data_IF_637647449005
#
_entry.id   IF_637647449005
#
_cell.length_a   1.000
_cell.length_b   1.000
_cell.length_c   1.000
_cell.angle_alpha   90.00
_cell.angle_beta   90.00
_cell.angle_gamma   90.00
#
_symmetry.space_group_name_H-M   'P 1'
#
loop_
_entity.id
_entity.type
_entity.pdbx_description
1 polymer ?
#
# COMPACT_ATOMS: atom_id res chain seq x y z
N UNK A 1 -71.32 -13.48 31.08
CA UNK A 1 -71.17 -11.66 30.82
C UNK A 1 -70.14 -11.52 30.19
N UNK A 2 -69.72 -10.69 30.07
CA UNK A 2 -68.79 -9.55 29.30
C UNK A 2 -66.82 -10.12 29.52
N UNK A 3 -66.49 -10.54 28.46
CA UNK A 3 -65.42 -9.33 28.14
C UNK A 3 -64.09 -9.25 28.84
N UNK A 4 -62.80 -9.16 28.24
CA UNK A 4 -62.26 -8.98 27.42
C UNK A 4 -61.79 -9.42 26.73
N UNK A 5 -61.29 -8.97 25.20
CA UNK A 5 -59.82 -9.65 24.47
C UNK A 5 -58.76 -8.54 24.85
N UNK A 6 -57.47 -9.44 24.65
CA UNK A 6 -55.87 -8.59 24.60
C UNK A 6 -55.52 -8.91 23.79
N UNK A 7 -55.37 -8.97 22.53
CA UNK A 7 -54.54 -9.04 21.70
C UNK A 7 -53.75 -8.10 21.59
N UNK A 8 -52.29 -8.04 21.31
CA UNK A 8 -51.43 -7.66 21.60
C UNK A 8 -50.88 -7.47 20.48
N UNK A 9 -51.01 -6.46 20.00
CA UNK A 9 -50.55 -5.99 18.30
C UNK A 9 -49.54 -5.35 18.37
N UNK A 10 -48.30 -6.43 17.75
CA UNK A 10 -47.23 -5.71 17.40
C UNK A 10 -47.02 -4.91 16.26
N UNK A 11 -47.15 -4.04 16.58
CA UNK A 11 -47.45 -2.87 15.46
C UNK A 11 -46.15 -2.48 14.68
N UNK A 12 -46.37 -3.07 13.28
CA UNK A 12 -45.12 -2.33 12.01
C UNK A 12 -44.04 -2.02 12.72
N UNK A 13 -43.55 -1.45 13.34
CA UNK A 13 -42.06 -1.06 13.30
C UNK A 13 -41.02 -1.93 13.43
N UNK A 14 -41.62 -3.30 13.70
CA UNK A 14 -40.44 -4.09 13.60
C UNK A 14 -40.27 -4.55 12.16
N UNK A 15 -40.95 -3.37 10.54
CA UNK A 15 -40.78 -3.91 9.52
C UNK A 15 -39.58 -2.90 8.47
N UNK A 16 -40.02 -1.54 9.69
CA UNK A 16 -39.49 -0.69 8.87
C UNK A 16 -37.84 -0.73 9.59
N UNK A 17 -37.75 -1.45 10.60
CA UNK A 17 -36.10 -1.25 11.08
C UNK A 17 -35.22 -2.51 10.42
N UNK A 18 -36.19 -4.03 9.75
CA UNK A 18 -35.39 -4.88 9.05
C UNK A 18 -34.89 -3.89 7.50
N UNK A 19 -36.32 -3.29 6.55
CA UNK A 19 -35.52 -2.28 5.64
C UNK A 19 -34.89 -1.31 6.03
N UNK A 20 -34.79 -0.26 6.60
CA UNK A 20 -33.67 0.75 7.01
C UNK A 20 -32.06 -0.04 7.11
N UNK A 21 -32.35 -1.21 7.53
CA UNK A 21 -30.89 -1.75 7.81
C UNK A 21 -30.25 -2.76 6.31
N UNK A 22 -31.25 -2.65 5.00
CA UNK A 22 -30.92 -2.82 3.92
C UNK A 22 -30.49 -1.96 3.19
N UNK A 23 -30.92 -0.61 3.54
CA UNK A 23 -30.76 0.65 2.85
C UNK A 23 -29.22 1.10 3.06
N UNK A 24 -28.60 0.75 3.51
CA UNK A 24 -26.93 1.54 4.22
C UNK A 24 -26.30 0.69 3.25
N UNK A 25 -25.98 -0.38 2.41
CA UNK A 25 -25.22 -0.87 1.74
C UNK A 25 -24.53 -0.18 0.15
N UNK A 26 -25.54 0.79 -0.25
CA UNK A 26 -25.18 0.83 -1.83
C UNK A 26 -24.74 2.31 -1.64
N UNK A 27 -23.54 3.06 -1.48
CA UNK A 27 -23.23 4.43 -1.60
C UNK A 27 -21.72 4.38 -2.56
N UNK A 28 -21.47 3.49 -3.52
CA UNK A 28 -20.51 3.92 -4.10
C UNK A 28 -20.69 5.08 -5.25
N UNK A 29 -20.67 6.10 -4.19
CA UNK A 29 -20.33 7.85 -5.43
C UNK A 29 -19.23 7.81 -5.82
N UNK A 30 -19.20 8.05 -7.33
CA UNK A 30 -18.10 8.80 -7.85
C UNK A 30 -17.15 9.56 -7.35
N UNK A 31 -16.23 9.98 -7.29
CA UNK A 31 -15.05 11.01 -6.86
C UNK A 31 -14.57 11.40 -8.42
N UNK A 32 -15.81 12.71 -8.34
CA UNK A 32 -15.86 13.59 -9.88
C UNK A 32 -15.26 14.81 -9.24
N UNK A 33 -14.14 15.23 -9.69
CA UNK A 33 -13.23 17.03 -9.24
C UNK A 33 -13.87 17.54 -10.11
N UNK A 34 -14.50 18.81 -9.57
CA UNK A 34 -15.03 19.93 -10.01
C UNK A 34 -14.15 21.00 -11.07
N UNK A 35 -13.94 20.48 -12.25
CA UNK A 35 -13.36 21.64 -13.46
C UNK A 35 -14.96 21.80 -14.34
N UNK A 36 -15.44 22.52 -13.29
CA UNK A 36 -16.94 23.56 -14.51
C UNK A 36 -16.30 23.51 -15.80
N UNK A 37 -16.96 23.26 -17.29
CA UNK A 37 -16.41 23.32 -18.60
C UNK A 37 -16.25 25.31 -18.89
N UNK A 38 -14.89 25.40 -19.67
CA UNK A 38 -14.56 26.44 -20.25
C UNK A 38 -15.02 26.48 -21.58
N UNK A 39 -16.37 27.38 -21.55
CA UNK A 39 -16.64 27.61 -22.81
C UNK A 39 -16.17 28.56 -23.64
N UNK A 40 -16.26 28.45 -24.42
CA UNK A 40 -15.34 29.19 -25.37
C UNK A 40 -15.86 30.32 -26.04
N UNK A 41 -14.79 31.57 -25.95
CA UNK A 41 -15.20 32.88 -25.90
C UNK A 41 -15.73 33.19 -27.09
N UNK A 42 -17.37 34.38 -26.62
CA UNK A 42 -17.33 35.56 -28.01
C UNK A 42 -17.53 36.71 -27.29
N UNK A 43 -17.16 37.95 -28.39
CA UNK A 43 -17.18 39.43 -28.31
C UNK A 43 -18.65 39.55 -29.51
N UNK A 44 -18.88 40.98 -29.17
CA UNK A 44 -18.57 41.92 -28.87
C UNK A 44 -19.82 42.32 -27.84
N UNK A 45 -19.61 43.67 -27.09
CA UNK A 45 -19.38 45.26 -27.16
C UNK A 45 -19.04 45.53 -25.89
N UNK A 46 -19.52 47.16 -26.23
CA UNK A 46 -19.19 47.63 -24.40
C UNK A 46 -20.42 48.63 -24.17
N UNK A 47 -20.49 48.92 -22.22
CA UNK A 47 -21.02 50.49 -22.16
C UNK A 47 -20.49 50.69 -20.70
N UNK A 48 -20.89 52.05 -20.42
CA UNK A 48 -19.34 52.68 -19.62
C UNK A 48 -20.49 53.48 -18.26
N UNK A 49 -20.38 53.38 -16.90
CA UNK A 49 -20.46 53.89 -15.75
C UNK A 49 -19.39 53.90 -14.95
N UNK A 50 -19.17 54.95 -14.11
CA UNK A 50 -18.25 55.34 -13.06
C UNK A 50 -17.93 55.28 -11.13
N UNK A 51 -17.04 55.69 -11.33
CA UNK A 51 -16.31 55.52 -9.45
C UNK A 51 -17.60 56.45 -8.65
N UNK A 52 -17.28 56.72 -7.34
CA UNK A 52 -15.98 57.53 -6.28
C UNK A 52 -14.54 56.09 -5.89
N UNK A 53 -13.66 56.57 -5.07
CA UNK A 53 -12.18 56.64 -4.99
C UNK A 53 -12.25 56.79 -3.18
N UNK A 54 -11.88 55.55 -2.66
CA UNK A 54 -10.41 55.86 -1.40
C UNK A 54 -10.42 54.69 -0.88
N UNK A 55 -9.32 53.91 -0.70
CA UNK A 55 -8.06 55.07 0.38
C UNK A 55 -6.94 53.84 0.08
N UNK A 56 -5.67 54.41 -0.41
CA UNK A 56 -4.59 53.30 -0.23
C UNK A 56 -3.64 53.41 0.59
N UNK A 57 -3.88 52.36 1.56
CA UNK A 57 -2.36 52.11 2.74
C UNK A 57 -2.31 50.36 2.58
N UNK A 58 -1.32 49.90 2.02
CA UNK A 58 -1.00 48.63 2.11
C UNK A 58 0.68 48.66 1.46
N UNK A 59 1.53 48.57 2.92
CA UNK A 59 3.09 49.16 1.91
C UNK A 59 3.58 47.41 2.74
N UNK A 60 3.24 46.10 1.97
CA UNK A 60 4.58 45.10 2.04
C UNK A 60 5.07 44.92 0.45
N UNK A 61 6.44 44.30 0.61
CA UNK A 61 7.00 43.84 -0.50
C UNK A 61 6.82 42.85 -1.11
N UNK A 62 7.23 43.23 -2.44
CA UNK A 62 6.73 41.64 -3.62
C UNK A 62 7.66 40.51 -2.76
N UNK A 63 6.96 39.98 -2.13
CA UNK A 63 8.16 38.12 -1.53
C UNK A 63 7.39 37.48 -3.08
N UNK A 64 8.71 37.45 -3.51
CA UNK A 64 8.73 36.82 -5.11
C UNK A 64 9.85 35.57 -5.36
N UNK A 65 9.90 34.68 -4.43
CA UNK A 65 11.08 34.04 -4.70
C UNK A 65 10.50 32.99 -4.21
N UNK A 66 10.02 31.83 -4.98
CA UNK A 66 9.21 30.49 -4.43
C UNK A 66 10.52 29.81 -3.04
N UNK A 67 9.75 29.56 -1.97
CA UNK A 67 10.42 29.25 -0.77
C UNK A 67 11.27 27.93 -1.32
N UNK A 68 12.83 27.78 -1.25
CA UNK A 68 13.71 26.61 -1.31
C UNK A 68 13.32 25.52 -1.36
N UNK A 69 13.39 24.46 -2.60
CA UNK A 69 13.27 23.09 -2.06
C UNK A 69 13.55 22.54 -0.54
N UNK A 70 12.96 21.95 -0.21
CA UNK A 70 13.36 20.87 1.38
C UNK A 70 14.40 19.66 0.62
N UNK A 71 15.48 20.03 1.34
CA UNK A 71 16.70 19.30 1.02
C UNK A 71 16.62 18.27 2.01
N UNK A 72 16.73 16.74 1.97
CA UNK A 72 16.79 15.65 2.08
C UNK A 72 18.41 14.58 2.69
N UNK A 73 18.48 14.06 3.81
CA UNK A 73 19.29 13.06 3.40
C UNK A 73 19.34 12.21 4.00
N UNK A 74 18.52 12.34 3.96
CA UNK A 74 17.46 9.61 3.81
C UNK A 74 18.31 9.24 3.09
N UNK A 75 19.16 8.04 3.25
CA UNK A 75 20.60 7.91 2.13
C UNK A 75 19.52 7.13 1.66
N UNK A 76 18.14 6.95 1.23
CA UNK A 76 17.48 5.97 0.53
C UNK A 76 16.72 6.46 -0.64
N UNK A 77 16.44 6.10 -1.71
CA UNK A 77 15.16 6.32 -2.98
C UNK A 77 14.23 6.41 -2.21
N UNK A 78 13.06 7.47 -2.56
CA UNK A 78 11.79 7.81 -1.67
C UNK A 78 11.19 6.90 -3.34
N UNK A 79 10.36 6.14 -2.63
CA UNK A 79 9.16 5.51 -3.62
C UNK A 79 7.65 5.67 -3.11
N UNK A 80 7.10 5.31 -3.78
CA UNK A 80 5.87 5.14 -3.26
C UNK A 80 4.90 3.99 -2.32
N UNK A 81 5.71 2.97 -2.45
CA UNK A 81 5.66 1.69 -2.07
C UNK A 81 7.30 1.11 -2.32
N UNK A 82 8.11 0.60 -1.04
CA UNK A 82 9.23 -0.23 -1.27
C UNK A 82 8.64 -1.60 -0.84
N UNK A 83 7.84 -2.20 -0.19
CA UNK A 83 7.78 -3.52 -0.19
C UNK A 83 6.90 -4.08 -1.81
N UNK A 84 6.09 -2.88 -2.52
CA UNK A 84 5.62 -3.67 -3.27
C UNK A 84 6.15 -2.99 -4.96
N UNK A 85 7.46 -2.82 -5.05
CA UNK A 85 7.90 -1.90 -6.14
C UNK A 85 9.61 -3.01 -6.31
N UNK A 86 9.37 -4.15 -7.03
CA UNK A 86 10.50 -4.92 -7.91
C UNK A 86 11.49 -4.04 -8.07
N UNK A 87 12.92 -3.65 -8.09
CA UNK A 87 13.64 -2.74 -8.63
C UNK A 87 14.43 -3.54 -9.61
N UNK A 88 14.16 -4.68 -9.85
CA UNK A 88 14.65 -5.47 -11.03
C UNK A 88 14.34 -5.42 -12.35
N UNK A 89 12.86 -5.00 -11.60
CA UNK A 89 11.82 -4.73 -13.20
C UNK A 89 11.78 -3.65 -13.79
N UNK A 90 12.19 -3.15 -14.92
CA UNK A 90 12.06 -1.87 -15.67
C UNK A 90 10.83 -1.73 -16.01
N UNK A 91 10.04 -0.47 -16.34
CA UNK A 91 8.95 -0.08 -16.79
C UNK A 91 8.77 0.25 -18.47
N UNK A 92 8.23 -0.30 -19.52
CA UNK A 92 8.42 -0.17 -20.78
C UNK A 92 7.90 1.14 -21.12
N UNK A 93 6.95 1.56 -20.16
CA UNK A 93 6.87 3.36 -20.27
C UNK A 93 5.84 3.72 -18.92
N UNK A 94 5.06 4.92 -18.92
CA UNK A 94 4.76 5.60 -17.96
C UNK A 94 3.75 6.14 -18.40
N UNK A 95 2.51 6.03 -17.93
CA UNK A 95 0.81 6.60 -18.03
C UNK A 95 1.23 8.35 -17.75
N UNK A 96 1.92 8.71 -17.12
CA UNK A 96 2.27 10.12 -16.37
C UNK A 96 3.69 10.91 -16.88
N UNK A 97 4.23 11.77 -17.38
CA UNK A 97 5.37 12.52 -17.83
C UNK A 97 6.25 12.64 -16.33
N UNK A 98 7.59 11.92 -16.48
CA UNK A 98 8.42 11.93 -15.15
C UNK A 98 8.32 12.93 -14.74
N UNK A 99 8.35 14.04 -15.00
CA UNK A 99 8.42 15.39 -15.06
C UNK A 99 8.03 15.92 -13.70
N UNK A 100 6.46 14.87 -13.86
CA UNK A 100 5.32 15.08 -12.46
C UNK A 100 5.82 14.41 -11.51
N UNK A 101 6.64 15.45 -10.13
CA UNK A 101 7.22 14.77 -9.19
C UNK A 101 6.05 14.56 -7.90
N UNK A 102 5.69 13.33 -7.05
CA UNK A 102 4.93 13.22 -6.00
C UNK A 102 4.95 13.90 -4.51
N UNK A 103 6.07 14.84 -4.74
CA UNK A 103 6.11 15.63 -3.96
C UNK A 103 5.88 17.08 -3.58
N UNK A 104 5.57 17.40 -4.97
CA UNK A 104 4.81 18.49 -6.10
C UNK A 104 6.25 19.57 -6.22
N UNK A 105 6.19 20.36 -7.33
CA UNK A 105 6.95 21.08 -7.78
C UNK A 105 8.11 21.37 -7.03
N UNK A 106 9.03 22.13 -7.02
CA UNK A 106 10.18 22.37 -6.11
C UNK A 106 9.85 22.27 -4.74
N UNK A 107 9.21 21.53 -4.07
CA UNK A 107 9.69 20.84 -2.89
C UNK A 107 10.32 20.15 -2.42
N UNK A 108 11.01 19.89 -3.57
CA UNK A 108 11.83 18.67 -2.69
C UNK A 108 13.46 18.19 -3.88
N UNK A 109 14.54 18.34 -3.19
CA UNK A 109 15.84 18.53 -3.92
C UNK A 109 16.00 17.23 -5.02
N UNK A 110 15.31 15.97 -4.50
CA UNK A 110 15.55 14.76 -5.38
C UNK A 110 15.12 14.72 -6.86
N UNK A 111 15.18 14.95 -7.78
CA UNK A 111 14.97 14.38 -9.31
C UNK A 111 13.79 13.41 -9.06
N UNK A 112 12.39 13.44 -9.82
CA UNK A 112 11.85 12.05 -10.12
C UNK A 112 11.76 11.33 -11.21
N UNK A 113 12.18 10.16 -11.36
CA UNK A 113 12.73 9.10 -12.04
C UNK A 113 11.42 8.96 -12.72
N UNK A 114 10.43 9.39 -12.25
CA UNK A 114 8.96 8.36 -12.69
C UNK A 114 8.24 7.42 -11.85
N UNK A 115 9.44 6.34 -11.03
CA UNK A 115 9.48 5.77 -9.93
C UNK A 115 9.92 5.51 -8.35
N UNK A 116 11.01 6.94 -8.38
CA UNK A 116 11.66 7.22 -7.47
C UNK A 116 12.26 8.62 -7.43
N UNK A 117 12.44 9.19 -6.00
CA UNK A 117 13.39 10.17 -6.08
C UNK A 117 15.07 9.74 -5.62
N UNK A 118 15.86 9.34 -6.07
CA UNK A 118 16.80 8.64 -5.83
C UNK A 118 17.51 9.24 -4.50
N UNK A 119 18.29 8.64 -3.44
CA UNK A 119 19.31 9.33 -2.56
C UNK A 119 20.24 9.89 -3.91
N UNK A 120 21.50 10.86 -3.00
CA UNK A 120 22.57 11.22 -3.15
C UNK A 120 23.54 9.93 -3.37
N UNK A 121 24.48 9.36 -4.76
CA UNK A 121 24.82 8.74 -4.47
C UNK A 121 26.20 7.98 -3.45
N UNK A 122 25.80 9.37 -2.08
CA UNK A 122 27.05 9.01 -1.43
C UNK A 122 27.52 7.90 -0.27
N UNK A 123 28.48 7.48 -0.29
CA UNK A 123 28.80 5.92 0.56
C UNK A 123 28.28 6.21 1.72
N UNK A 124 28.99 7.60 2.45
CA UNK A 124 28.79 7.52 3.87
C UNK A 124 27.76 7.97 4.78
N UNK A 125 26.83 8.59 3.84
CA UNK A 125 25.45 8.83 4.50
C UNK A 125 24.59 7.29 4.91
N UNK A 126 24.59 6.16 4.07
CA UNK A 126 23.96 5.30 4.29
C UNK A 126 24.84 4.48 5.45
N UNK A 127 26.43 4.65 5.80
CA UNK A 127 26.97 3.88 6.48
C UNK A 127 26.79 4.67 8.13
N UNK A 128 26.16 6.35 8.02
CA UNK A 128 25.80 6.72 9.02
C UNK A 128 24.08 6.78 9.23
N UNK A 129 23.86 6.64 8.58
CA UNK A 129 21.94 5.86 8.84
C UNK A 129 22.19 4.57 9.78
N UNK A 130 22.95 3.70 9.07
CA UNK A 130 23.23 2.61 10.30
C UNK A 130 24.15 2.48 11.14
N UNK A 131 24.94 3.60 11.58
CA UNK A 131 25.27 3.90 12.94
C UNK A 131 24.17 4.77 13.67
N UNK A 132 23.24 5.64 12.97
CA UNK A 132 22.67 6.33 13.47
C UNK A 132 21.24 5.28 14.55
N UNK A 133 21.14 4.11 13.43
CA UNK A 133 20.12 3.44 13.91
C UNK A 133 20.49 2.67 15.33
N UNK A 134 21.61 1.84 14.96
CA UNK A 134 22.23 1.43 16.06
C UNK A 134 22.10 2.42 17.67
N UNK A 135 22.99 3.45 17.36
CA UNK A 135 22.80 4.50 18.36
C UNK A 135 21.29 4.84 18.71
N UNK A 136 20.43 4.68 18.13
CA UNK A 136 19.10 5.14 18.50
C UNK A 136 18.01 3.77 19.37
N UNK A 137 18.56 2.92 19.15
CA UNK A 137 18.13 1.09 19.44
C UNK A 137 18.70 0.87 20.44
N UNK A 138 20.08 1.08 20.70
CA UNK A 138 20.67 1.08 21.72
C UNK A 138 20.98 -0.05 22.33
N UNK A 139 21.28 -0.99 23.59
CA UNK A 139 21.72 -2.17 23.94
C UNK A 139 19.75 -2.38 23.83
N UNK A 140 20.29 -4.24 23.44
CA UNK A 140 19.17 -5.12 23.20
C UNK A 140 18.12 -4.94 24.65
N UNK A 141 16.92 -5.15 23.68
CA UNK A 141 15.46 -5.40 24.87
C UNK A 141 15.77 -6.95 25.64
N UNK A 142 15.58 -7.22 26.51
CA UNK A 142 15.29 -8.58 27.45
C UNK A 142 14.23 -9.03 26.71
N UNK A 143 14.14 -10.31 27.44
CA UNK A 143 13.26 -11.01 26.79
C UNK A 143 11.43 -10.43 27.73
N UNK A 144 11.88 -10.26 29.15
CA UNK A 144 11.11 -9.83 29.76
C UNK A 144 10.00 -8.30 29.38
N UNK A 145 11.10 -7.36 29.35
CA UNK A 145 11.42 -5.97 28.62
C UNK A 145 10.35 -6.11 26.99
N UNK A 146 10.53 -7.45 26.22
CA UNK A 146 9.87 -7.42 25.05
C UNK A 146 8.83 -7.84 25.00
N UNK A 147 8.71 -9.01 26.36
CA UNK A 147 6.88 -9.83 26.26
C UNK A 147 6.12 -8.79 27.29
N UNK A 148 6.85 -7.39 27.96
CA UNK A 148 5.73 -6.58 28.83
C UNK A 148 5.41 -5.69 27.03
N UNK A 149 6.27 -4.85 26.50
CA UNK A 149 6.27 -4.21 25.56
C UNK A 149 5.28 -4.93 24.57
N UNK A 150 4.85 -6.45 24.29
CA UNK A 150 4.01 -6.97 23.65
C UNK A 150 2.85 -7.07 23.79
N UNK A 151 3.14 -7.22 25.58
CA UNK A 151 1.33 -7.47 25.27
C UNK A 151 1.08 -5.68 25.79
N UNK A 152 1.79 -5.24 25.87
CA UNK A 152 1.20 -3.58 26.04
C UNK A 152 0.29 -3.20 24.91
N UNK A 153 1.46 -3.61 23.45
CA UNK A 153 0.93 -3.17 22.17
C UNK A 153 0.17 -4.39 21.17
N UNK A 154 0.38 -5.69 21.69
CA UNK A 154 -0.27 -6.86 20.61
C UNK A 154 -1.65 -6.38 20.62
N UNK A 155 -2.88 -6.15 21.19
CA UNK A 155 -4.05 -6.35 21.59
C UNK A 155 -4.91 -5.31 20.81
N UNK A 156 -6.10 -5.42 20.12
CA UNK A 156 -6.77 -4.97 19.49
C UNK A 156 -7.38 -3.60 19.66
N UNK A 157 -7.82 -3.55 20.73
CA UNK A 157 -8.19 -2.03 21.26
C UNK A 157 -6.93 -0.87 21.33
N UNK A 158 -6.09 -1.35 21.66
CA UNK A 158 -4.66 -0.61 21.11
C UNK A 158 -4.85 0.68 20.44
N UNK A 159 -5.37 1.60 20.90
CA UNK A 159 -5.21 2.87 19.85
C UNK A 159 -4.36 3.14 19.30
N UNK A 160 -3.29 2.82 18.98
CA UNK A 160 -1.84 3.32 18.72
C UNK A 160 -1.46 2.05 17.37
N UNK A 161 -2.62 1.95 16.43
CA UNK A 161 -2.45 1.18 15.13
C UNK A 161 -2.34 1.62 14.08
N UNK A 162 -1.33 1.20 13.32
CA UNK A 162 -1.30 1.80 11.89
C UNK A 162 -1.86 0.58 11.01
N UNK A 163 -2.51 0.79 9.74
CA UNK A 163 -3.40 -0.49 9.02
C UNK A 163 -2.29 -0.13 7.71
N UNK A 164 -1.33 -1.43 7.46
CA UNK A 164 -0.44 -1.65 6.44
C UNK A 164 -1.87 -1.99 5.32
N UNK A 165 -1.78 -1.22 3.94
CA UNK A 165 -3.03 -1.83 3.21
C UNK A 165 -2.45 -2.42 2.18
N UNK A 166 -3.21 -2.38 0.73
CA UNK A 166 -2.97 -2.90 -0.37
C UNK A 166 -1.55 -1.88 -1.20
N UNK A 167 -0.95 -1.05 -0.19
CA UNK A 167 0.02 -0.88 -0.71
C UNK A 167 1.58 -1.12 -0.01
N UNK A 168 1.38 -1.91 0.87
CA UNK A 168 2.19 -2.40 1.41
C UNK A 168 3.28 -1.55 2.08
N UNK A 169 4.33 -1.34 2.26
CA UNK A 169 5.14 -0.29 3.06
C UNK A 169 5.14 0.80 2.08
N UNK A 170 4.52 2.00 2.49
CA UNK A 170 4.39 3.15 2.06
C UNK A 170 5.44 4.07 2.44
N UNK A 171 5.74 5.28 2.01
CA UNK A 171 6.65 6.16 2.42
C UNK A 171 6.15 7.41 3.01
N UNK A 172 4.82 7.36 3.18
CA UNK A 172 3.98 8.29 4.34
C UNK A 172 3.91 7.52 5.22
N UNK A 173 3.92 6.22 5.12
CA UNK A 173 3.68 5.36 6.67
C UNK A 173 4.55 5.47 7.19
N UNK A 174 6.35 5.49 6.82
CA UNK A 174 7.24 5.72 7.59
C UNK A 174 6.75 7.10 8.36
N UNK A 175 6.90 8.26 8.14
CA UNK A 175 6.12 9.51 8.57
C UNK A 175 4.93 8.83 9.65
N UNK A 176 3.73 8.73 9.23
CA UNK A 176 2.96 8.42 10.47
C UNK A 176 3.65 7.13 11.31
N UNK A 177 4.35 6.24 11.39
CA UNK A 177 5.26 5.26 12.25
C UNK A 177 6.28 6.47 13.34
N UNK A 178 6.66 7.64 13.14
CA UNK A 178 7.81 8.28 13.84
C UNK A 178 6.55 9.70 14.56
N UNK A 179 5.50 9.91 13.59
CA UNK A 179 4.17 10.38 14.22
C UNK A 179 3.54 10.01 15.53
N UNK A 180 3.84 8.42 15.69
CA UNK A 180 2.91 7.50 16.60
C UNK A 180 4.19 7.33 18.02
N UNK A 181 5.31 7.60 17.76
CA UNK A 181 6.60 7.21 18.19
C UNK A 181 7.12 8.81 19.40
N UNK A 182 6.33 9.64 18.77
CA UNK A 182 6.10 10.74 20.05
C UNK A 182 5.14 10.57 21.29
N UNK A 183 4.51 9.63 21.44
CA UNK A 183 3.45 9.23 22.31
C UNK A 183 2.94 7.86 22.89
N UNK A 184 4.12 7.07 22.23
CA UNK A 184 4.28 5.99 22.65
C UNK A 184 6.11 5.10 22.27
N UNK A 185 6.12 3.84 22.83
CA UNK A 185 7.25 3.08 22.30
C UNK A 185 7.50 2.46 21.22
N UNK A 186 6.37 1.36 21.47
CA UNK A 186 6.01 1.06 19.85
C UNK A 186 4.84 1.40 19.31
N UNK A 187 4.75 0.81 18.26
CA UNK A 187 3.47 1.14 16.98
C UNK A 187 2.91 -0.56 16.68
N UNK A 188 1.71 -0.88 16.93
CA UNK A 188 1.10 -1.62 15.98
C UNK A 188 1.00 -1.82 14.73
N UNK A 189 1.26 -2.40 14.13
CA UNK A 189 0.79 -2.56 12.67
C UNK A 189 -0.02 -3.61 12.23
N UNK A 190 -1.04 -3.59 11.19
CA UNK A 190 -1.78 -4.41 10.86
C UNK A 190 -1.81 -4.75 9.95
N UNK A 191 -0.92 -5.69 8.78
CA UNK A 191 -0.81 -5.99 7.29
C UNK A 191 -2.22 -6.81 7.01
N UNK A 192 -2.54 -5.93 5.46
CA UNK A 192 -3.65 -6.36 4.94
C UNK A 192 -3.57 -6.10 3.16
N UNK A 193 -3.96 -7.36 2.84
CA UNK A 193 -4.07 -7.32 1.12
C UNK A 193 -2.67 -8.34 0.76
N UNK A 194 -2.55 -7.66 -0.90
CA UNK A 194 -1.40 -8.54 -1.69
C UNK A 194 0.03 -8.67 -0.49
N UNK A 195 0.39 -7.90 0.35
CA UNK A 195 1.51 -7.84 0.73
C UNK A 195 1.95 -8.86 1.73
N UNK A 196 0.73 -9.54 2.70
CA UNK A 196 0.71 -10.29 3.83
C UNK A 196 1.17 -11.77 2.70
N UNK A 197 1.60 -11.76 1.30
CA UNK A 197 2.08 -13.17 0.74
C UNK A 197 3.65 -13.01 1.14
N UNK A 198 4.38 -11.65 1.56
CA UNK A 198 5.42 -11.67 1.72
C UNK A 198 5.87 -10.73 3.04
N UNK A 199 5.44 -10.98 4.64
CA UNK A 199 5.38 -10.55 5.76
C UNK A 199 7.52 -9.98 6.02
N UNK A 200 7.99 -10.98 5.19
CA UNK A 200 9.83 -10.72 6.03
C UNK A 200 10.07 -9.40 4.92
N UNK A 201 9.95 -9.52 3.56
CA UNK A 201 10.08 -8.16 3.05
C UNK A 201 9.19 -6.76 3.99
N UNK A 202 8.21 -7.05 4.02
CA UNK A 202 7.69 -6.18 4.77
C UNK A 202 8.26 -5.68 6.66
N UNK A 203 8.99 -6.94 6.91
CA UNK A 203 9.69 -6.46 7.93
C UNK A 203 10.83 -5.80 7.76
N UNK A 204 11.48 -6.46 6.87
CA UNK A 204 12.82 -5.41 5.89
C UNK A 204 12.39 -3.94 5.93
N UNK A 205 11.84 -3.69 5.39
CA UNK A 205 11.95 -2.10 4.87
C UNK A 205 10.89 -1.49 6.50
N UNK A 206 10.27 -2.05 7.11
CA UNK A 206 10.13 -1.19 8.22
C UNK A 206 11.03 -1.02 9.18
N UNK A 207 12.04 -1.95 9.46
CA UNK A 207 13.13 -1.48 10.50
C UNK A 207 14.03 -1.08 9.18
N UNK A 208 14.37 -1.02 8.30
CA UNK A 208 15.09 -0.40 7.61
C UNK A 208 14.98 1.11 7.03
N UNK A 209 13.69 1.43 7.03
CA UNK A 209 13.30 2.80 6.54
C UNK A 209 12.88 3.50 7.82
N UNK A 210 12.20 3.29 8.66
CA UNK A 210 11.91 3.77 9.98
C UNK A 210 13.41 4.12 10.94
N UNK A 211 13.95 2.91 10.77
CA UNK A 211 15.16 2.59 11.71
C UNK A 211 14.69 1.42 13.04
N UNK A 212 13.76 1.68 13.42
CA UNK A 212 12.81 0.23 14.52
C UNK A 212 13.21 -0.93 14.08
N UNK A 213 12.94 -1.48 15.17
CA UNK A 213 12.91 -3.37 15.54
C UNK A 213 11.66 -3.89 15.39
N UNK A 214 11.47 -4.54 15.00
CA UNK A 214 10.07 -5.49 15.23
C UNK A 214 10.60 -6.36 16.40
N UNK A 215 9.61 -6.71 17.26
CA UNK A 215 9.68 -7.07 18.45
C UNK A 215 8.51 -8.06 19.16
N UNK A 216 7.70 -8.03 17.94
CA UNK A 216 6.98 -9.54 17.45
C UNK A 216 6.18 -9.31 16.18
N UNK A 217 5.99 -10.70 15.88
CA UNK A 217 5.11 -10.75 14.78
C UNK A 217 4.30 -11.95 14.98
N UNK A 218 3.03 -12.08 14.48
CA UNK A 218 1.76 -13.00 14.59
C UNK A 218 1.05 -12.95 13.73
N UNK A 219 1.27 -13.39 12.36
CA UNK A 219 0.41 -13.52 11.23
C UNK A 219 0.40 -12.94 10.25
N UNK A 220 -0.54 -11.88 10.55
CA UNK A 220 -0.58 -10.44 10.01
C UNK A 220 -0.19 -9.02 10.83
N UNK A 221 -0.19 -9.64 12.28
CA UNK A 221 0.27 -8.11 13.07
C UNK A 221 1.49 -8.23 13.31
N UNK A 222 2.29 -7.02 13.76
CA UNK A 222 3.72 -6.62 13.92
C UNK A 222 3.46 -5.53 15.05
N UNK A 223 4.23 -5.57 15.76
CA UNK A 223 4.44 -4.50 17.04
C UNK A 223 6.08 -4.15 16.72
N UNK A 224 6.07 -2.79 16.53
CA UNK A 224 7.56 -2.14 15.68
C UNK A 224 7.74 -0.59 17.03
N UNK A 225 9.07 -1.46 17.63
CA UNK A 225 9.69 -0.61 18.50
C UNK A 225 10.28 0.69 17.90
N UNK A 226 10.60 1.98 18.72
CA UNK A 226 11.34 2.92 18.47
C UNK A 226 12.69 3.34 18.79
N UNK A 227 13.37 2.17 19.70
CA UNK A 227 14.73 1.86 19.56
C UNK A 227 14.63 3.05 21.93
N UNK A 228 15.53 2.18 22.67
CA UNK A 228 15.56 2.97 23.63
C UNK A 228 15.80 4.73 23.96
N UNK A 229 17.02 4.88 22.52
CA UNK A 229 17.46 6.18 22.90
C UNK A 229 16.42 7.49 21.91
N UNK A 230 15.47 6.60 21.37
CA UNK A 230 14.72 7.67 20.50
C UNK A 230 14.03 8.98 20.73
N UNK A 231 14.97 10.20 20.41
CA UNK A 231 14.42 11.82 20.78
C UNK A 231 13.34 12.24 19.57
N UNK A 232 11.98 12.19 20.33
CA UNK A 232 11.14 12.76 19.08
C UNK A 232 10.90 14.24 18.29
N UNK A 233 12.20 14.76 19.07
CA UNK A 233 12.73 16.25 18.20
C UNK A 233 13.37 15.67 17.52
N UNK A 234 14.42 15.18 17.42
CA UNK A 234 15.81 15.07 16.41
C UNK A 234 15.49 13.84 15.51
N UNK A 235 14.42 13.31 15.53
CA UNK A 235 13.71 12.27 14.47
C UNK A 235 13.78 12.95 12.69
N UNK A 236 14.02 11.83 12.04
CA UNK A 236 14.28 12.01 10.52
C UNK A 236 13.12 13.04 10.08
N UNK A 237 12.89 14.05 9.61
CA UNK A 237 11.77 14.63 8.46
C UNK A 237 11.55 13.51 7.30
N UNK A 238 11.00 12.74 7.25
CA UNK A 238 10.05 12.08 5.95
C UNK A 238 9.50 13.28 5.07
N UNK A 239 10.19 13.07 3.83
CA UNK A 239 9.36 14.57 3.37
C UNK A 239 7.23 13.80 2.58
N UNK A 240 6.88 15.09 2.78
CA UNK A 240 4.98 14.08 2.29
C UNK A 240 5.09 14.09 0.89
N UNK A 241 4.95 12.72 0.60
CA UNK A 241 4.05 12.42 -0.54
C UNK A 241 3.25 12.87 -0.89
N UNK A 242 2.61 13.74 -1.54
CA UNK A 242 1.29 14.46 -1.98
C UNK A 242 0.40 13.71 -2.35
N UNK A 243 0.69 13.03 -3.73
CA UNK A 243 -0.55 11.88 -4.56
C UNK A 243 0.48 10.90 -4.40
N UNK A 244 -0.30 9.64 -5.05
CA UNK A 244 0.32 8.50 -5.20
C UNK A 244 0.21 8.67 -6.70
N UNK A 245 1.79 8.25 -7.17
CA UNK A 245 2.20 8.01 -8.95
C UNK A 245 0.75 7.00 -9.40
N UNK A 246 0.89 7.45 -10.58
CA UNK A 246 0.28 5.69 -11.40
C UNK A 246 0.91 5.22 -11.73
N UNK A 247 0.78 3.63 -11.76
CA UNK A 247 1.52 2.27 -11.87
C UNK A 247 2.01 2.36 -13.35
N UNK A 248 3.29 2.48 -13.51
CA UNK A 248 4.06 2.33 -15.06
C UNK A 248 3.08 0.90 -15.58
N UNK A 249 3.63 1.11 -16.55
CA UNK A 249 3.41 0.02 -17.82
C UNK A 249 4.48 -0.89 -18.13
N UNK A 250 4.32 -2.00 -17.27
CA UNK A 250 5.11 -3.33 -17.28
C UNK A 250 4.74 -4.12 -17.90
N UNK A 251 5.29 -5.24 -18.46
CA UNK A 251 5.44 -6.17 -19.37
C UNK A 251 4.17 -7.27 -19.28
N UNK A 252 3.42 -7.82 -20.07
CA UNK A 252 2.40 -8.68 -19.96
C UNK A 252 2.85 -9.86 -18.99
N UNK A 253 2.42 -10.11 -17.97
CA UNK A 253 2.50 -11.18 -16.82
C UNK A 253 2.05 -12.70 -17.22
N UNK A 254 1.42 -12.85 -18.02
CA UNK A 254 1.28 -14.19 -18.47
C UNK A 254 0.97 -13.66 -20.27
N UNK A 255 2.55 -14.34 -20.80
CA UNK A 255 2.77 -14.51 -22.30
C UNK A 255 1.83 -15.71 -23.10
N UNK A 256 1.83 -15.71 -24.20
CA UNK A 256 1.19 -16.14 -25.35
C UNK A 256 1.72 -18.01 -25.07
N UNK A 257 2.39 -17.73 -25.06
CA UNK A 257 3.42 -19.24 -25.11
C UNK A 257 3.84 -18.89 -23.83
N UNK A 258 4.32 -19.57 -23.02
CA UNK A 258 4.81 -19.92 -21.39
C UNK A 258 6.67 -20.36 -22.12
N UNK A 259 7.58 -19.72 -21.21
CA UNK A 259 8.44 -19.60 -21.61
C UNK A 259 9.19 -20.81 -21.42
N UNK A 260 9.52 -21.41 -22.31
CA UNK A 260 10.18 -22.85 -22.37
C UNK A 260 9.14 -24.11 -22.77
N UNK A 261 7.73 -23.36 -22.86
CA UNK A 261 7.11 -24.86 -23.40
C UNK A 261 6.76 -24.03 -25.23
N UNK A 262 6.56 -25.29 -25.70
CA UNK A 262 6.00 -25.17 -27.21
C UNK A 262 4.01 -23.93 -27.00
N UNK A 263 3.37 -23.58 -28.26
CA UNK A 263 2.32 -23.32 -28.09
C UNK A 263 1.08 -24.45 -27.51
N UNK A 264 1.27 -25.80 -27.88
CA UNK A 264 0.46 -27.20 -27.47
C UNK A 264 0.81 -27.39 -26.04
N UNK A 265 1.81 -27.59 -25.37
CA UNK A 265 2.21 -27.28 -24.02
C UNK A 265 1.67 -26.29 -23.90
N UNK A 266 1.74 -25.70 -23.81
CA UNK A 266 1.24 -24.12 -23.16
C UNK A 266 -0.85 -24.18 -23.19
N UNK A 267 -1.34 -24.64 -24.23
CA UNK A 267 -2.42 -24.73 -24.00
C UNK A 267 -2.61 -26.27 -23.13
N UNK A 268 -2.31 -26.93 -23.25
CA UNK A 268 -2.22 -28.48 -22.53
C UNK A 268 -2.33 -27.83 -20.84
N UNK A 269 -1.02 -27.68 -20.53
CA UNK A 269 -1.04 -27.05 -19.21
C UNK A 269 -2.20 -26.48 -18.37
N UNK A 270 -2.43 -25.48 -19.44
CA UNK A 270 -3.75 -24.25 -19.49
C UNK A 270 -5.07 -25.19 -18.53
N UNK A 271 -5.51 -26.24 -19.63
CA UNK A 271 -6.14 -27.25 -19.74
C UNK A 271 -5.89 -28.06 -18.35
N UNK A 272 -4.98 -28.73 -18.61
CA UNK A 272 -4.63 -29.37 -17.26
C UNK A 272 -5.07 -28.90 -15.81
N UNK A 273 -4.62 -27.06 -16.00
CA UNK A 273 -4.78 -26.73 -14.46
C UNK A 273 -6.05 -26.59 -14.41
N UNK A 274 -6.99 -25.83 -15.30
CA UNK A 274 -8.27 -25.89 -15.23
C UNK A 274 -8.95 -26.70 -14.56
N UNK A 275 -8.86 -28.05 -14.45
CA UNK A 275 -9.44 -29.44 -14.18
C UNK A 275 -8.91 -29.94 -12.78
N UNK A 276 -8.22 -29.37 -12.62
CA UNK A 276 -7.24 -30.03 -11.36
C UNK A 276 -7.59 -28.92 -10.35
N UNK A 277 -7.97 -29.88 -9.09
CA UNK A 277 -8.67 -29.10 -8.17
C UNK A 277 -8.01 -27.79 -7.56
N UNK A 278 -8.51 -27.08 -6.76
CA UNK A 278 -8.19 -25.55 -6.16
C UNK A 278 -7.04 -26.43 -4.78
N UNK A 279 -5.95 -25.78 -4.89
CA UNK A 279 -5.22 -26.16 -3.85
C UNK A 279 -5.61 -24.87 -2.42
N UNK A 280 -6.06 -24.14 -2.33
CA UNK A 280 -6.98 -23.16 -1.42
C UNK A 280 -7.86 -22.42 -2.20
N UNK A 281 -8.63 -21.51 -1.50
CA UNK A 281 -9.45 -20.62 -1.59
C UNK A 281 -9.36 -19.55 -0.59
N UNK A 282 -8.74 -18.19 -1.39
CA UNK A 282 -8.48 -16.98 -1.06
C UNK A 282 -9.37 -16.35 -0.14
N UNK A 283 -9.59 -15.19 0.50
CA UNK A 283 -10.61 -14.92 1.24
C UNK A 283 -10.33 -13.42 0.95
N UNK A 284 -11.63 -12.61 0.90
CA UNK A 284 -11.45 -11.55 0.85
C UNK A 284 -10.93 -10.68 2.58
N UNK A 285 -10.65 -11.26 3.10
CA UNK A 285 -9.90 -10.72 4.28
C UNK A 285 -8.61 -10.48 4.33
N UNK A 286 -8.29 -10.57 2.84
CA UNK A 286 -6.30 -10.27 2.67
C UNK A 286 -5.59 -10.75 3.52
N UNK A 287 -5.49 -12.01 4.22
CA UNK A 287 -4.46 -11.94 4.97
C UNK A 287 -4.02 -13.41 4.36
N UNK A 288 -2.85 -13.71 3.34
CA UNK A 288 -1.98 -14.35 2.44
C UNK A 288 -0.68 -15.40 2.75
N UNK A 289 -0.29 -15.07 4.07
CA UNK A 289 1.03 -15.62 4.64
C UNK A 289 1.39 -16.97 4.57
N UNK A 290 0.09 -18.23 4.25
CA UNK A 290 0.44 -19.21 4.17
C UNK A 290 0.36 -20.08 3.07
N UNK A 291 -0.07 -18.99 1.66
CA UNK A 291 0.03 -19.23 0.05
C UNK A 291 1.29 -19.26 -0.07
N UNK A 292 2.27 -18.77 0.11
CA UNK A 292 3.69 -19.22 -0.64
C UNK A 292 4.50 -20.59 0.04
N UNK A 293 3.85 -20.97 0.93
CA UNK A 293 4.52 -21.88 1.85
C UNK A 293 3.72 -23.12 1.37
N UNK A 294 2.06 -23.00 0.56
CA UNK A 294 1.49 -23.96 0.36
C UNK A 294 1.68 -24.43 -0.89
N UNK A 295 1.86 -23.28 -1.89
CA UNK A 295 2.47 -23.34 -3.19
C UNK A 295 3.60 -24.10 -3.56
N UNK A 296 4.45 -23.85 -2.59
CA UNK A 296 6.09 -24.77 -2.81
C UNK A 296 5.96 -26.12 -2.84
N UNK A 297 4.97 -26.20 -1.62
CA UNK A 297 4.60 -27.60 -1.14
C UNK A 297 3.66 -28.76 -2.17
N UNK A 298 3.11 -27.65 -2.62
CA UNK A 298 1.69 -28.59 -3.77
C UNK A 298 3.10 -29.13 -5.22
N UNK A 299 4.08 -27.95 -5.40
CA UNK A 299 5.09 -27.78 -6.56
C UNK A 299 5.85 -28.98 -6.36
N UNK A 300 5.94 -29.90 -4.85
CA UNK A 300 6.98 -30.93 -4.99
C UNK A 300 6.09 -32.43 -5.57
N UNK A 301 4.91 -32.33 -5.80
CA UNK A 301 4.36 -33.31 -6.21
C UNK A 301 3.84 -33.11 -7.83
N UNK A 302 3.02 -31.52 -7.57
CA UNK A 302 2.69 -30.96 -9.02
C UNK A 302 3.03 -30.36 -10.05
N UNK A 303 2.86 -30.23 -10.96
CA UNK A 303 3.13 -29.62 -11.95
C UNK A 303 2.60 -28.15 -12.28
N UNK A 304 1.45 -27.88 -11.92
CA UNK A 304 0.49 -26.84 -11.98
C UNK A 304 -0.43 -26.81 -10.80
N UNK A 305 -0.45 -25.54 -10.36
CA UNK A 305 -1.20 -25.30 -9.33
C UNK A 305 -2.71 -24.33 -9.15
N UNK A 306 -3.61 -24.33 -9.18
CA UNK A 306 -4.86 -23.66 -9.10
C UNK A 306 -5.33 -23.20 -7.95
N UNK A 307 -4.97 -21.69 -8.07
CA UNK A 307 -5.64 -21.12 -6.63
C UNK A 307 -6.84 -20.02 -6.88
N UNK A 308 -7.93 -20.12 -6.27
CA UNK A 308 -9.29 -20.10 -5.96
C UNK A 308 -9.16 -18.50 -5.46
N UNK A 309 -9.43 -17.62 -6.56
CA UNK A 309 -9.34 -15.69 -5.88
C UNK A 309 -10.48 -15.69 -6.44
N UNK A 310 -12.08 -15.92 -6.17
CA UNK A 310 -13.12 -14.98 -6.45
C UNK A 310 -13.25 -14.34 -5.95
N UNK A 311 -13.16 -14.52 -4.59
CA UNK A 311 -13.43 -13.10 -3.43
C UNK A 311 -12.57 -12.43 -2.90
N UNK A 312 -11.04 -12.31 -3.81
CA UNK A 312 -10.19 -11.45 -3.53
C UNK A 312 -10.38 -10.39 -4.47
N UNK A 313 -10.86 -10.09 -6.00
CA UNK A 313 -10.88 -9.25 -6.91
C UNK A 313 -10.21 -9.09 -7.81
N UNK A 314 -10.37 -9.16 -9.30
CA UNK A 314 -9.08 -9.26 -10.26
C UNK A 314 -7.58 -8.69 -9.84
N UNK A 315 -8.24 -7.08 -9.21
CA UNK A 315 -6.44 -6.41 -9.54
C UNK A 315 -5.91 -7.09 -8.25
N UNK A 316 -5.96 -7.40 -7.13
CA UNK A 316 -5.44 -8.08 -6.29
C UNK A 316 -4.96 -9.34 -6.77
N UNK A 317 -6.03 -10.49 -7.27
CA UNK A 317 -5.32 -11.37 -8.08
C UNK A 317 -4.17 -11.46 -9.13
N UNK A 318 -3.83 -10.94 -10.04
CA UNK A 318 -3.54 -10.34 -10.92
C UNK A 318 -1.66 -10.22 -9.92
N UNK A 319 -2.20 -9.02 -8.99
CA UNK A 319 -0.81 -9.08 -8.24
C UNK A 319 -0.31 -9.88 -7.02
N UNK A 320 -1.07 -10.79 -7.05
CA UNK A 320 -0.82 -12.19 -6.01
C UNK A 320 0.02 -13.06 -7.00
N UNK A 321 -0.12 -13.33 -8.17
CA UNK A 321 0.66 -13.35 -9.30
C UNK A 321 1.92 -13.30 -9.61
N UNK A 322 1.67 -12.21 -9.75
CA UNK A 322 2.94 -11.18 -9.65
C UNK A 322 3.83 -11.81 -8.25
N UNK A 323 3.73 -11.56 -6.88
CA UNK A 323 4.20 -12.08 -5.89
C UNK A 323 4.72 -13.12 -5.81
N UNK A 324 4.12 -14.19 -6.57
CA UNK A 324 4.06 -15.58 -6.65
C UNK A 324 5.40 -16.23 -7.24
N UNK A 325 5.29 -15.02 -8.52
CA UNK A 325 6.23 -15.56 -9.37
C UNK A 325 7.73 -14.61 -9.05
N UNK A 326 7.96 -14.10 -8.01
CA UNK A 326 8.98 -13.68 -7.42
C UNK A 326 9.12 -14.28 -6.05
N UNK A 327 8.45 -15.00 -5.40
CA UNK A 327 8.36 -15.34 -4.17
C UNK A 327 8.76 -17.28 -4.23
N UNK A 328 8.31 -17.71 -5.43
CA UNK A 328 8.40 -19.25 -5.63
C UNK A 328 8.61 -19.26 -7.40
N UNK A 329 10.19 -20.06 -7.81
CA UNK A 329 10.15 -20.38 -9.05
C UNK A 329 9.38 -20.87 -9.78
N UNK A 330 7.96 -20.44 -10.21
CA UNK A 330 6.97 -20.65 -10.80
C UNK A 330 6.54 -19.57 -11.78
N UNK A 331 5.52 -20.02 -12.89
CA UNK A 331 5.29 -19.15 -14.00
C UNK A 331 3.55 -19.13 -14.15
N UNK A 332 2.95 -17.51 -13.59
CA UNK A 332 1.51 -17.61 -14.06
C UNK A 332 1.14 -17.45 -15.27
N UNK A 333 0.59 -18.88 -15.65
CA UNK A 333 0.27 -19.29 -17.13
C UNK A 333 -0.85 -19.02 -17.51
N UNK A 334 -2.36 -18.72 -16.22
CA UNK A 334 -3.49 -17.98 -16.91
C UNK A 334 -4.04 -17.51 -15.98
N UNK A 335 -4.84 -16.67 -16.34
CA UNK A 335 -5.71 -15.96 -14.86
C UNK A 335 -7.43 -15.86 -16.20
N UNK A 336 -8.25 -16.61 -15.30
CA UNK A 336 -9.92 -17.27 -16.03
C UNK A 336 -10.75 -16.73 -15.21
N UNK A 337 -11.47 -16.09 -14.66
CA UNK A 337 -13.00 -16.60 -14.14
C UNK A 337 -12.35 -16.51 -12.77
N UNK A 338 -11.55 -15.68 -11.85
CA UNK A 338 -10.62 -15.24 -10.46
C UNK A 338 -10.23 -16.27 -10.18
N UNK A 339 -9.77 -17.19 -10.89
CA UNK A 339 -8.85 -18.30 -10.75
C UNK A 339 -7.20 -17.86 -11.04
N UNK A 340 -6.42 -18.77 -10.61
CA UNK A 340 -4.76 -18.43 -10.63
C UNK A 340 -4.74 -19.29 -11.36
N UNK A 341 -3.64 -20.15 -12.43
CA UNK A 341 -2.76 -20.78 -12.58
C UNK A 341 -1.89 -20.55 -12.77
N UNK A 342 -0.60 -21.66 -12.07
CA UNK A 342 0.66 -21.44 -11.81
C UNK A 342 1.02 -22.75 -12.23
N UNK A 343 2.46 -22.46 -12.95
CA UNK A 343 3.25 -23.83 -13.54
C UNK A 343 4.61 -23.64 -12.78
N UNK A 344 5.09 -24.96 -12.52
CA UNK A 344 6.47 -24.66 -11.72
C UNK A 344 7.13 -24.51 -12.44
N UNK A 345 7.17 -24.44 -14.09
CA UNK A 345 8.48 -24.60 -14.70
C UNK A 345 8.92 -25.90 -15.11
N UNK A 346 9.98 -25.91 -16.46
CA UNK A 346 10.71 -27.17 -16.34
C UNK A 346 11.74 -27.20 -15.24
N UNK A 347 11.50 -28.58 -14.46
CA UNK A 347 13.12 -28.63 -13.66
C UNK A 347 14.02 -29.18 -14.76
N UNK A 348 15.66 -28.23 -14.71
CA UNK A 348 15.90 -28.28 -14.77
C UNK A 348 17.15 -29.14 -14.01
#
# INVERSE_FOLDING_TARGET
>A
MLSTRRILALTKEAKDLFLSLQARFLSTEYYDPPFSPLSKPSKPKKTKTKKPPQQDQSSEPPVNNPPAPATSDLPFDFRYSYSETNPAIEPIGFREPKRFSPFGPGRLDRNWTGTCAPASPESDDQRRWAEERVKILGEALTEEEVNELVERYRHSDCSRQINLGKGGVTHNMIGDIHNHWKKAEAVRIKCLGVPTLDMDNICHHLEEKSGGKIVYRNINILVLYRGRNYDPKNRPIIPLMLWKPYPPIYPRLVKNVADGLTFEETKEMRNRGLHTPALMKLTRNGVYVNVVGRVREEFETEEVVRLDCTHVGMSDCKRIGVKLKDLVPCVPILFKDEQIILWRGKKN
#
